data_IF_462109109273
#
_entry.id   IF_462109109273
#
_cell.length_a   1.000
_cell.length_b   1.000
_cell.length_c   1.000
_cell.angle_alpha   90.00
_cell.angle_beta   90.00
_cell.angle_gamma   90.00
#
_symmetry.space_group_name_H-M   'P 1'
#
loop_
_entity.id
_entity.type
_entity.pdbx_description
1 polymer ?
#
# COMPACT_ATOMS: atom_id res chain seq x y z
N UNK A 1 24.98 33.36 14.31
CA UNK A 1 25.54 32.50 15.32
C UNK A 1 24.88 30.99 14.77
N UNK A 2 25.32 30.36 15.61
CA UNK A 2 25.22 28.76 15.42
C UNK A 2 24.92 28.32 16.84
N UNK A 3 23.14 27.14 16.68
CA UNK A 3 23.33 26.56 17.65
C UNK A 3 22.67 24.79 17.93
N UNK A 4 22.70 24.14 17.35
CA UNK A 4 22.50 22.77 16.89
C UNK A 4 22.20 22.24 18.17
N UNK A 5 20.81 21.78 18.26
CA UNK A 5 21.32 20.78 19.70
C UNK A 5 20.36 19.30 19.40
N UNK A 6 21.29 18.58 19.64
CA UNK A 6 21.52 16.89 19.46
C UNK A 6 19.85 16.36 19.71
N UNK A 7 20.46 15.08 18.74
CA UNK A 7 19.35 14.26 19.02
C UNK A 7 20.00 12.75 18.74
N UNK A 8 20.09 11.77 19.59
CA UNK A 8 20.93 10.76 20.09
C UNK A 8 20.81 9.77 19.10
N UNK A 9 21.58 8.94 18.90
CA UNK A 9 21.84 7.53 18.34
C UNK A 9 21.40 6.26 19.60
N UNK A 10 20.28 5.74 19.23
CA UNK A 10 20.00 4.53 20.14
C UNK A 10 20.70 3.13 19.24
N UNK A 11 21.68 2.69 19.45
CA UNK A 11 22.05 1.38 18.69
C UNK A 11 21.58 0.24 19.90
N UNK A 12 21.09 -0.72 19.95
CA UNK A 12 20.12 -1.73 20.40
C UNK A 12 20.86 -2.97 20.25
N UNK A 13 21.64 -3.68 20.43
CA UNK A 13 22.54 -4.39 20.26
C UNK A 13 21.71 -5.69 21.19
N UNK A 14 21.38 -6.68 21.02
CA UNK A 14 20.86 -8.02 21.77
C UNK A 14 21.39 -9.29 21.27
N UNK A 15 22.25 -9.65 22.40
CA UNK A 15 22.86 -11.23 22.29
C UNK A 15 22.68 -12.07 23.77
N UNK A 16 22.94 -13.55 22.95
CA UNK A 16 22.32 -14.74 23.82
C UNK A 16 21.07 -14.76 25.05
N UNK A 17 21.17 -16.27 25.07
CA UNK A 17 20.47 -16.80 25.88
C UNK A 17 18.71 -17.40 25.07
N UNK A 18 18.77 -18.68 25.28
CA UNK A 18 19.54 -20.07 26.06
C UNK A 18 19.15 -21.01 25.82
N UNK A 19 20.42 -22.68 25.61
CA UNK A 19 20.28 -23.42 26.59
C UNK A 19 19.07 -24.11 26.42
N UNK A 20 19.42 -25.54 25.70
CA UNK A 20 18.22 -26.63 25.70
C UNK A 20 17.82 -27.48 25.06
N UNK A 21 18.02 -28.96 24.22
CA UNK A 21 19.01 -30.21 25.48
C UNK A 21 18.65 -31.21 25.85
N UNK A 22 18.30 -31.81 24.48
CA UNK A 22 18.26 -33.50 25.25
C UNK A 22 19.31 -34.24 23.64
N UNK A 23 19.33 -34.93 24.36
CA UNK A 23 20.33 -36.06 23.89
C UNK A 23 19.95 -37.56 23.48
N UNK A 24 20.62 -38.42 22.34
CA UNK A 24 20.81 -39.86 22.25
C UNK A 24 20.67 -40.26 21.00
N UNK A 25 21.60 -41.26 20.75
CA UNK A 25 23.11 -41.89 21.52
C UNK A 25 23.22 -42.96 19.72
N UNK A 26 24.83 -43.31 20.03
CA UNK A 26 25.33 -44.27 19.31
C UNK A 26 26.60 -43.86 18.43
N UNK A 27 27.43 -44.19 17.68
CA UNK A 27 28.14 -45.14 18.83
C UNK A 27 29.75 -44.72 18.33
N UNK A 28 30.69 -45.63 19.24
CA UNK A 28 32.00 -45.66 19.28
C UNK A 28 32.72 -46.20 18.55
N UNK A 29 34.07 -46.12 17.89
CA UNK A 29 34.58 -45.32 17.93
C UNK A 29 36.64 -45.56 17.77
N UNK A 30 37.34 -44.59 17.65
CA UNK A 30 38.74 -44.37 18.02
C UNK A 30 39.42 -45.32 17.74
N UNK A 31 40.91 -45.28 16.75
CA UNK A 31 41.79 -45.82 17.46
C UNK A 31 42.64 -44.49 16.71
N UNK A 32 43.76 -44.23 17.86
CA UNK A 32 44.96 -43.22 17.55
C UNK A 32 46.21 -43.89 16.86
N UNK A 33 47.30 -42.79 16.57
CA UNK A 33 48.72 -43.14 16.58
C UNK A 33 49.47 -44.30 17.51
N UNK A 34 50.51 -44.79 17.34
CA UNK A 34 51.52 -44.37 17.49
C UNK A 34 53.18 -45.20 16.59
N UNK A 35 53.90 -44.97 16.69
CA UNK A 35 55.19 -45.16 15.73
C UNK A 35 55.60 -46.72 16.31
N UNK A 36 57.10 -47.27 15.05
CA UNK A 36 58.13 -47.72 15.86
C UNK A 36 58.45 -49.00 15.71
N UNK A 37 59.35 -49.68 15.10
CA UNK A 37 60.44 -50.59 14.81
C UNK A 37 60.48 -51.75 15.72
N UNK A 38 60.48 -53.21 15.22
CA UNK A 38 61.63 -53.68 15.63
C UNK A 38 61.84 -55.19 14.02
N UNK A 39 63.40 -55.14 14.24
CA UNK A 39 64.12 -56.49 12.85
C UNK A 39 64.80 -57.23 13.76
N UNK A 40 65.20 -58.65 12.97
CA UNK A 40 65.03 -58.97 11.57
C UNK A 40 65.09 -60.55 11.46
N UNK A 41 65.29 -61.07 10.14
CA UNK A 41 65.45 -62.52 9.88
C UNK A 41 63.97 -63.10 9.91
N UNK A 42 63.20 -64.30 8.77
CA UNK A 42 64.48 -64.94 8.24
C UNK A 42 63.92 -65.89 7.33
N UNK A 43 65.05 -66.70 5.90
CA UNK A 43 64.48 -67.99 5.41
C UNK A 43 63.55 -68.05 4.13
N UNK A 44 63.46 -68.98 3.42
CA UNK A 44 63.68 -69.14 2.05
C UNK A 44 62.72 -69.71 1.52
N UNK A 45 62.18 -69.63 0.36
CA UNK A 45 61.50 -69.68 -0.81
C UNK A 45 61.88 -69.80 -2.54
N UNK A 46 62.11 -70.63 -3.18
CA UNK A 46 62.47 -69.75 -5.03
C UNK A 46 61.07 -70.32 -5.53
N UNK A 47 60.95 -69.79 -6.20
CA UNK A 47 59.87 -69.67 -7.35
C UNK A 47 60.55 -68.46 -8.69
N UNK A 48 60.93 -69.00 -9.96
CA UNK A 48 60.93 -68.29 -11.14
C UNK A 48 60.05 -67.78 -11.77
N UNK A 49 59.42 -66.97 -12.21
CA UNK A 49 58.53 -66.38 -13.56
C UNK A 49 58.73 -65.24 -14.41
N UNK A 50 59.31 -65.04 -15.32
CA UNK A 50 59.68 -63.99 -15.98
C UNK A 50 58.31 -62.96 -16.38
N UNK A 51 58.94 -61.93 -16.75
CA UNK A 51 58.96 -60.74 -17.68
C UNK A 51 57.30 -60.37 -18.11
N UNK A 52 56.46 -59.77 -18.44
CA UNK A 52 57.23 -58.11 -18.73
C UNK A 52 56.83 -56.99 -17.95
N UNK A 53 57.66 -55.49 -17.81
CA UNK A 53 57.40 -54.48 -17.47
C UNK A 53 56.98 -53.54 -18.90
N UNK A 54 55.57 -53.32 -18.81
CA UNK A 54 54.58 -52.63 -19.69
C UNK A 54 54.97 -51.06 -19.32
N UNK A 55 55.01 -50.09 -20.03
CA UNK A 55 56.25 -48.75 -20.05
C UNK A 55 54.77 -48.00 -18.43
N UNK A 56 55.40 -47.23 -18.02
CA UNK A 56 55.01 -46.40 -16.70
C UNK A 56 54.28 -45.17 -18.01
N UNK A 57 52.97 -44.69 -18.05
CA UNK A 57 52.32 -43.83 -18.51
C UNK A 57 51.66 -42.93 -17.22
N UNK A 58 52.17 -41.61 -17.20
CA UNK A 58 51.45 -41.06 -16.08
C UNK A 58 49.92 -40.52 -16.13
N UNK A 59 49.60 -41.23 -15.27
CA UNK A 59 47.94 -40.71 -15.27
C UNK A 59 47.75 -39.53 -14.67
N UNK A 60 47.99 -38.75 -15.26
CA UNK A 60 47.26 -37.12 -15.11
C UNK A 60 45.54 -37.29 -14.26
N UNK A 61 45.82 -37.43 -12.73
CA UNK A 61 44.59 -37.63 -11.77
C UNK A 61 43.51 -36.67 -12.31
N UNK A 62 42.82 -37.93 -12.79
CA UNK A 62 41.31 -36.65 -13.06
C UNK A 62 41.17 -37.35 -14.44
N UNK A 63 42.01 -37.99 -15.57
CA UNK A 63 41.28 -38.43 -16.82
C UNK A 63 41.49 -39.97 -17.04
N UNK A 64 40.47 -40.27 -17.66
CA UNK A 64 39.97 -41.59 -18.24
C UNK A 64 40.35 -41.91 -19.55
N UNK A 65 41.30 -43.00 -19.92
CA UNK A 65 41.40 -43.23 -21.44
C UNK A 65 40.54 -44.52 -21.81
N UNK A 66 40.15 -44.18 -22.93
CA UNK A 66 39.14 -45.25 -23.29
C UNK A 66 39.25 -45.59 -24.71
N UNK A 67 39.53 -46.18 -25.29
CA UNK A 67 39.42 -46.81 -27.00
C UNK A 67 38.21 -46.83 -27.76
N UNK A 68 38.19 -46.39 -28.93
CA UNK A 68 37.09 -46.43 -29.81
C UNK A 68 36.25 -47.36 -29.53
N UNK A 69 36.79 -48.98 -29.35
CA UNK A 69 35.97 -49.73 -29.16
C UNK A 69 35.04 -50.02 -27.81
N UNK A 70 35.60 -49.42 -26.34
CA UNK A 70 34.95 -48.95 -25.31
C UNK A 70 33.95 -48.24 -25.46
N UNK A 71 34.29 -47.28 -26.37
CA UNK A 71 33.20 -45.41 -26.49
C UNK A 71 32.32 -46.05 -26.90
N UNK A 72 32.15 -46.90 -28.22
CA UNK A 72 31.37 -47.62 -28.88
C UNK A 72 30.50 -48.63 -27.72
N UNK A 73 30.92 -49.39 -27.73
CA UNK A 73 30.03 -50.82 -26.72
C UNK A 73 29.57 -50.16 -25.29
N UNK A 74 29.84 -48.96 -24.81
CA UNK A 74 29.34 -48.17 -23.65
C UNK A 74 28.21 -47.19 -24.30
N UNK A 75 27.92 -46.81 -25.27
CA UNK A 75 27.19 -46.41 -26.02
C UNK A 75 27.51 -44.90 -26.07
N UNK A 76 28.62 -44.37 -25.53
CA UNK A 76 29.12 -42.83 -25.70
C UNK A 76 29.09 -41.95 -26.55
N UNK A 77 28.00 -41.28 -26.43
CA UNK A 77 27.93 -40.21 -27.58
C UNK A 77 28.46 -38.80 -27.07
N UNK A 78 28.83 -38.25 -27.95
CA UNK A 78 29.98 -36.90 -28.08
C UNK A 78 28.71 -35.66 -28.79
N UNK A 79 28.70 -35.05 -27.89
CA UNK A 79 28.39 -33.64 -28.46
C UNK A 79 29.15 -32.12 -27.96
N UNK A 80 29.11 -31.45 -29.05
CA UNK A 80 30.10 -30.02 -28.79
C UNK A 80 29.27 -28.91 -28.13
N UNK A 81 30.29 -28.68 -27.08
CA UNK A 81 29.82 -27.94 -26.04
C UNK A 81 29.84 -26.23 -26.54
N UNK A 82 28.61 -26.25 -27.87
CA UNK A 82 28.53 -24.68 -27.87
C UNK A 82 28.07 -23.63 -26.86
N UNK A 83 28.57 -22.00 -27.16
CA UNK A 83 27.68 -21.10 -26.47
C UNK A 83 25.97 -21.10 -26.85
N UNK A 84 25.29 -20.98 -25.14
CA UNK A 84 24.19 -20.59 -25.53
C UNK A 84 23.51 -19.58 -24.51
N UNK A 85 22.97 -18.51 -24.93
CA UNK A 85 22.10 -18.03 -24.02
C UNK A 85 20.95 -18.69 -23.17
N UNK A 86 21.56 -18.98 -22.13
CA UNK A 86 20.71 -18.89 -20.64
C UNK A 86 19.93 -17.90 -20.31
N UNK A 87 19.11 -18.04 -20.18
CA UNK A 87 17.97 -16.85 -19.13
C UNK A 87 17.92 -17.50 -17.81
N UNK A 88 18.49 -17.17 -16.83
CA UNK A 88 18.53 -16.74 -15.52
C UNK A 88 17.45 -16.15 -14.86
N UNK A 89 16.28 -16.71 -14.99
CA UNK A 89 15.09 -15.95 -14.11
C UNK A 89 15.16 -16.19 -13.06
N UNK A 90 15.43 -15.50 -11.80
CA UNK A 90 14.95 -15.70 -10.70
C UNK A 90 13.53 -14.89 -10.30
N UNK A 91 12.99 -16.24 -9.77
CA UNK A 91 11.37 -15.79 -9.18
C UNK A 91 11.35 -15.36 -8.04
N UNK A 92 10.57 -13.92 -7.32
CA UNK A 92 10.61 -13.85 -6.01
C UNK A 92 9.04 -13.86 -5.71
N UNK A 93 8.58 -14.23 -4.35
CA UNK A 93 7.23 -14.28 -3.81
C UNK A 93 6.69 -12.75 -3.80
N UNK A 94 6.02 -12.38 -4.30
CA UNK A 94 5.07 -10.99 -4.24
C UNK A 94 3.27 -10.95 -4.10
N UNK A 95 3.19 -9.39 -4.04
CA UNK A 95 1.30 -9.67 -3.37
C UNK A 95 1.12 -8.44 -4.50
N UNK A 96 -0.05 -8.52 -4.65
CA UNK A 96 -0.65 -7.41 -5.58
C UNK A 96 -1.67 -6.69 -4.89
N UNK A 97 -1.18 -5.44 -4.50
CA UNK A 97 -1.31 -4.27 -3.37
C UNK A 97 -2.00 -3.30 -3.89
N UNK A 98 -3.00 -2.64 -3.64
CA UNK A 98 -3.59 -1.36 -3.90
C UNK A 98 -2.41 -0.16 -4.53
N UNK A 99 -2.48 0.95 -5.78
CA UNK A 99 -2.06 2.07 -5.64
C UNK A 99 -2.39 2.98 -4.60
N UNK A 100 -1.81 3.13 -3.65
CA UNK A 100 -2.12 4.25 -2.21
C UNK A 100 -1.85 5.70 -2.86
N UNK A 101 -1.44 6.16 -3.63
CA UNK A 101 -1.91 7.32 -4.63
C UNK A 101 -3.34 7.20 -5.74
N UNK A 102 -3.87 6.32 -5.54
CA UNK A 102 -4.99 6.10 -6.22
C UNK A 102 -6.48 5.29 -5.26
N UNK A 103 -6.29 5.82 -3.90
CA UNK A 103 -6.93 4.92 -3.06
C UNK A 103 -7.32 6.00 -2.30
N UNK A 104 -8.76 6.39 -1.83
CA UNK A 104 -9.04 7.45 -0.78
C UNK A 104 -10.23 6.93 0.10
N UNK A 105 -9.92 7.40 1.54
CA UNK A 105 -10.83 7.27 2.41
C UNK A 105 -11.54 8.58 2.18
N UNK A 106 -12.89 7.84 2.14
CA UNK A 106 -14.14 8.59 2.20
C UNK A 106 -14.49 8.90 3.16
N UNK A 107 -15.23 10.13 4.07
CA UNK A 107 -15.62 10.83 5.56
C UNK A 107 -16.85 11.61 4.77
N UNK A 108 -17.36 11.83 5.84
CA UNK A 108 -18.80 12.86 6.29
C UNK A 108 -17.79 14.00 6.36
N UNK A 109 -18.63 15.28 5.93
CA UNK A 109 -18.31 16.69 5.98
C UNK A 109 -18.83 16.95 7.33
N UNK A 110 -20.17 16.64 7.71
CA UNK A 110 -21.25 16.46 8.88
C UNK A 110 -21.55 15.55 9.54
N UNK A 111 -21.30 15.79 10.84
CA UNK A 111 -22.21 14.90 11.62
C UNK A 111 -23.66 14.38 11.57
N UNK A 112 -23.82 13.11 11.29
CA UNK A 112 -25.82 13.07 10.79
C UNK A 112 -25.79 10.88 11.03
N UNK A 113 -27.29 11.16 10.97
CA UNK A 113 -27.47 9.46 10.90
C UNK A 113 -27.72 9.09 9.62
N UNK A 114 -26.97 7.36 9.54
CA UNK A 114 -27.07 7.07 8.05
C UNK A 114 -28.76 6.80 7.29
N UNK A 115 -29.17 7.62 6.95
CA UNK A 115 -30.11 7.07 6.13
C UNK A 115 -30.29 6.18 5.29
N UNK A 116 -29.65 6.20 4.42
CA UNK A 116 -29.41 4.73 3.39
C UNK A 116 -28.06 4.42 3.11
N UNK A 117 -27.46 3.71 2.37
CA UNK A 117 -26.49 2.96 1.67
C UNK A 117 -26.81 2.45 0.50
N UNK A 118 -25.82 2.90 -0.36
CA UNK A 118 -26.34 2.81 -2.07
C UNK A 118 -25.32 2.39 -2.48
N UNK A 119 -23.98 2.66 -2.29
CA UNK A 119 -22.93 1.74 -2.65
C UNK A 119 -22.47 0.53 -2.43
N UNK A 120 -22.01 -0.91 -2.76
CA UNK A 120 -21.59 -1.65 -2.27
C UNK A 120 -20.50 -1.97 -2.52
N UNK A 121 -19.69 -2.98 -1.46
CA UNK A 121 -18.37 -3.84 -1.55
C UNK A 121 -18.22 -4.50 -3.25
N UNK A 122 -16.90 -4.23 -3.83
CA UNK A 122 -16.93 -4.51 -5.05
C UNK A 122 -17.48 -3.71 -6.31
N UNK A 123 -18.52 -2.95 -5.63
CA UNK A 123 -19.17 -1.97 -6.95
C UNK A 123 -18.14 -1.29 -7.32
N UNK A 124 -18.25 -0.96 -9.23
CA UNK A 124 -17.61 0.06 -9.37
C UNK A 124 -18.56 1.45 -9.01
N UNK A 125 -17.85 2.41 -9.28
CA UNK A 125 -18.47 3.83 -8.87
C UNK A 125 -18.12 5.24 -9.77
N UNK A 126 -18.82 5.65 -10.48
CA UNK A 126 -18.46 7.20 -11.26
C UNK A 126 -17.95 8.37 -9.91
N UNK A 127 -17.38 8.63 -10.95
CA UNK A 127 -17.03 9.90 -9.91
C UNK A 127 -18.55 10.80 -9.65
N UNK A 128 -18.79 11.28 -8.36
CA UNK A 128 -19.87 12.05 -8.16
C UNK A 128 -21.33 11.45 -8.24
N UNK A 129 -21.07 10.44 -8.10
CA UNK A 129 -21.90 9.02 -7.79
C UNK A 129 -22.07 9.07 -6.47
N UNK A 130 -23.69 8.80 -5.84
CA UNK A 130 -23.97 8.88 -4.58
C UNK A 130 -23.65 7.31 -4.19
N UNK A 131 -23.21 7.30 -2.47
CA UNK A 131 -22.23 6.32 -1.99
C UNK A 131 -23.38 6.16 -0.81
N UNK A 132 -23.79 7.18 -0.05
CA UNK A 132 -24.61 6.96 0.92
C UNK A 132 -25.06 8.57 1.40
N UNK A 133 -26.61 7.91 2.44
CA UNK A 133 -27.21 9.63 2.60
C UNK A 133 -27.49 9.75 3.70
N UNK A 134 -27.35 10.50 4.56
CA UNK A 134 -26.71 10.88 5.72
C UNK A 134 -27.68 12.50 6.34
N UNK A 135 -28.53 12.39 6.97
CA UNK A 135 -29.82 13.18 7.43
C UNK A 135 -28.91 13.74 8.73
N UNK A 136 -28.58 15.32 8.52
CA UNK A 136 -27.76 16.17 9.65
C UNK A 136 -28.24 17.32 10.37
N UNK A 137 -28.49 17.16 11.54
CA UNK A 137 -29.28 17.94 12.30
C UNK A 137 -28.22 19.65 11.72
N UNK A 138 -27.30 19.89 11.74
CA UNK A 138 -26.61 21.01 11.35
C UNK A 138 -26.58 21.51 10.30
N UNK A 139 -26.53 20.41 9.06
CA UNK A 139 -27.62 21.01 8.04
C UNK A 139 -28.80 21.94 8.11
N UNK A 140 -29.76 21.34 8.63
CA UNK A 140 -30.96 21.59 9.04
C UNK A 140 -31.02 23.04 9.89
N UNK A 141 -29.92 23.47 10.74
CA UNK A 141 -29.76 24.36 11.47
C UNK A 141 -29.49 25.31 10.49
N UNK A 142 -28.24 24.99 9.69
CA UNK A 142 -27.89 26.28 8.64
C UNK A 142 -28.29 26.98 7.24
N UNK A 143 -29.30 25.64 7.25
CA UNK A 143 -30.38 26.47 6.35
C UNK A 143 -31.61 26.87 6.73
N UNK A 144 -31.75 26.98 8.01
CA UNK A 144 -32.88 27.62 9.17
C UNK A 144 -31.98 28.95 9.41
N UNK A 145 -30.98 28.75 9.44
CA UNK A 145 -30.09 30.17 9.62
C UNK A 145 -30.36 31.11 8.42
N UNK A 146 -29.68 30.54 7.32
CA UNK A 146 -30.01 31.10 5.92
C UNK A 146 -31.23 31.77 5.46
N UNK A 147 -32.33 31.06 5.90
CA UNK A 147 -34.08 31.23 5.91
C UNK A 147 -34.33 32.34 6.11
N UNK A 148 -34.05 32.48 7.70
CA UNK A 148 -33.98 33.54 8.94
C UNK A 148 -33.42 34.91 8.42
N UNK A 149 -32.13 34.65 8.24
CA UNK A 149 -31.62 35.46 6.94
C UNK A 149 -31.96 36.05 6.18
N UNK A 150 -32.46 35.33 5.10
CA UNK A 150 -33.30 35.62 3.74
C UNK A 150 -34.68 36.60 4.20
N UNK A 151 -35.30 36.34 5.22
CA UNK A 151 -36.18 37.34 5.64
C UNK A 151 -35.99 38.32 5.85
N UNK A 152 -35.22 38.50 7.06
CA UNK A 152 -34.43 39.82 7.73
C UNK A 152 -33.88 40.65 6.60
N UNK A 153 -33.93 40.20 5.24
CA UNK A 153 -32.98 40.83 4.24
C UNK A 153 -34.49 41.28 3.72
N UNK A 154 -35.34 40.42 2.92
CA UNK A 154 -36.61 40.68 2.75
C UNK A 154 -37.03 42.21 3.39
N UNK A 155 -37.21 41.72 4.49
CA UNK A 155 -37.74 42.98 5.26
C UNK A 155 -37.13 44.48 5.48
N UNK A 156 -35.68 43.99 5.35
CA UNK A 156 -35.35 45.33 5.66
C UNK A 156 -34.98 46.16 4.42
N UNK A 157 -34.93 45.76 2.80
CA UNK A 157 -34.97 46.30 1.51
C UNK A 157 -36.26 46.75 1.61
N UNK A 158 -37.67 46.29 2.13
CA UNK A 158 -38.56 47.29 1.90
C UNK A 158 -38.85 48.10 2.52
N UNK A 159 -38.62 48.03 3.90
CA UNK A 159 -38.28 49.29 4.97
C UNK A 159 -36.98 50.41 4.06
N UNK A 160 -36.16 49.60 3.85
CA UNK A 160 -35.03 50.72 3.15
C UNK A 160 -35.60 51.38 1.89
N UNK A 161 -36.53 50.79 1.49
CA UNK A 161 -37.28 51.76 -0.16
C UNK A 161 -38.11 52.58 0.13
N UNK A 162 -38.94 52.01 1.49
CA UNK A 162 -40.26 53.00 2.22
C UNK A 162 -39.66 54.53 2.72
N UNK A 163 -38.56 54.30 3.60
CA UNK A 163 -37.76 55.15 3.93
C UNK A 163 -36.98 56.26 3.24
N UNK A 164 -36.50 55.40 1.97
CA UNK A 164 -35.84 56.11 1.38
C UNK A 164 -36.90 57.17 0.17
N UNK A 165 -37.83 56.29 0.03
CA UNK A 165 -39.31 57.40 -1.12
C UNK A 165 -39.80 58.89 0.32
N UNK A 166 -40.05 58.24 1.88
CA UNK A 166 -40.37 59.48 2.82
C UNK A 166 -39.49 60.34 2.84
N UNK A 167 -38.20 59.47 3.01
CA UNK A 167 -37.31 61.49 3.20
C UNK A 167 -36.96 61.82 1.89
N UNK A 168 -37.31 61.42 0.52
CA UNK A 168 -37.04 62.24 -0.77
C UNK A 168 -37.97 63.02 -0.90
N UNK A 169 -39.34 62.72 -0.24
CA UNK A 169 -41.00 63.58 -0.30
C UNK A 169 -41.03 64.32 1.20
N UNK A 170 -39.36 64.51 1.56
CA UNK A 170 -39.08 65.16 2.94
C UNK A 170 -40.48 65.04 4.25
N UNK A 171 -40.76 63.72 4.33
CA UNK A 171 -42.14 63.27 5.47
C UNK A 171 -41.15 62.81 6.39
N UNK A 172 -40.12 61.66 6.31
CA UNK A 172 -39.61 61.21 7.12
C UNK A 172 -38.01 61.72 7.76
N UNK A 173 -37.54 62.21 8.82
CA UNK A 173 -36.19 62.27 8.97
C UNK A 173 -34.94 61.64 8.51
N UNK A 174 -33.94 62.24 8.32
CA UNK A 174 -32.97 61.98 7.49
C UNK A 174 -32.25 60.42 8.41
N UNK A 175 -32.53 60.41 9.87
CA UNK A 175 -31.94 59.35 10.89
C UNK A 175 -32.83 58.29 10.46
N UNK A 176 -34.07 58.50 9.98
CA UNK A 176 -34.84 57.26 9.99
C UNK A 176 -34.31 56.77 8.36
N UNK A 177 -34.14 57.27 7.62
CA UNK A 177 -33.25 56.57 6.35
C UNK A 177 -32.07 56.11 6.87
N UNK A 178 -30.99 56.76 7.19
CA UNK A 178 -29.70 56.36 7.53
C UNK A 178 -29.97 54.86 8.57
N UNK A 179 -30.89 54.89 9.62
CA UNK A 179 -30.98 53.48 10.07
C UNK A 179 -31.32 52.89 9.58
N UNK A 180 -32.43 52.35 8.42
CA UNK A 180 -32.80 51.69 7.36
C UNK A 180 -32.27 51.22 6.45
N UNK A 181 -31.01 51.90 6.15
CA UNK A 181 -30.04 52.03 5.17
C UNK A 181 -28.77 51.21 6.26
N UNK A 182 -28.49 51.32 7.07
CA UNK A 182 -27.72 50.26 8.17
C UNK A 182 -28.52 48.80 8.41
N UNK A 183 -29.83 48.71 8.81
CA UNK A 183 -30.34 47.80 8.48
C UNK A 183 -30.02 46.60 7.64
N UNK A 184 -30.56 47.42 6.73
CA UNK A 184 -30.09 46.99 5.23
C UNK A 184 -29.38 46.10 5.03
N UNK A 185 -27.86 46.88 4.94
CA UNK A 185 -26.34 46.40 5.10
C UNK A 185 -26.18 45.35 6.04
N UNK A 186 -26.84 45.53 7.25
CA UNK A 186 -26.17 44.63 8.13
C UNK A 186 -26.91 43.46 7.52
N UNK A 187 -28.48 43.41 7.04
CA UNK A 187 -29.20 42.13 6.97
C UNK A 187 -28.46 41.55 5.66
N UNK A 188 -27.96 42.46 4.58
CA UNK A 188 -27.37 42.15 3.50
C UNK A 188 -25.66 41.17 3.81
N UNK A 189 -25.19 41.65 4.72
CA UNK A 189 -24.03 40.72 5.46
C UNK A 189 -24.55 39.59 5.66
N UNK A 190 -25.12 39.49 6.98
CA UNK A 190 -26.10 38.11 7.20
C UNK A 190 -26.60 37.38 6.38
N UNK A 191 -27.39 37.73 5.53
CA UNK A 191 -27.89 36.52 4.28
C UNK A 191 -26.17 35.92 3.91
N UNK A 192 -25.67 36.82 3.28
CA UNK A 192 -24.16 36.48 3.00
C UNK A 192 -23.56 35.54 3.44
N UNK A 193 -23.66 35.45 4.47
CA UNK A 193 -22.82 34.73 5.33
C UNK A 193 -23.51 33.32 5.50
N UNK A 194 -24.27 33.54 6.10
CA UNK A 194 -25.58 32.51 6.14
C UNK A 194 -25.39 31.34 5.10
N UNK A 195 -25.66 32.23 3.19
CA UNK A 195 -25.56 31.46 2.32
C UNK A 195 -24.29 30.63 2.53
N UNK A 196 -23.17 31.29 2.62
CA UNK A 196 -21.65 31.05 2.42
C UNK A 196 -21.24 29.40 3.56
N UNK A 197 -21.62 30.04 4.65
CA UNK A 197 -22.01 28.48 5.67
C UNK A 197 -22.64 27.42 5.08
N UNK A 198 -23.53 27.91 4.39
CA UNK A 198 -24.77 26.38 3.71
C UNK A 198 -23.97 26.02 2.66
N UNK A 199 -23.26 26.82 1.92
CA UNK A 199 -22.24 26.28 0.41
C UNK A 199 -20.91 25.75 0.98
N UNK A 200 -20.42 26.17 2.15
CA UNK A 200 -18.85 24.93 2.50
C UNK A 200 -19.32 23.67 2.74
N UNK A 201 -20.44 23.59 3.22
CA UNK A 201 -20.69 21.53 3.37
C UNK A 201 -21.00 20.96 2.35
N UNK A 202 -21.15 21.82 0.95
CA UNK A 202 -21.15 21.11 -0.23
C UNK A 202 -22.47 21.07 -0.61
N UNK A 203 -22.74 20.35 -1.74
CA UNK A 203 -24.04 20.03 -2.38
C UNK A 203 -24.94 19.16 -2.25
N UNK A 204 -25.15 19.49 -0.73
CA UNK A 204 -26.35 18.78 -0.14
C UNK A 204 -27.75 18.85 -0.82
N UNK A 205 -28.21 17.58 -0.88
CA UNK A 205 -29.47 17.38 -0.96
C UNK A 205 -30.55 18.00 -0.88
N UNK A 206 -31.75 17.35 -0.78
CA UNK A 206 -33.28 17.72 -0.40
C UNK A 206 -33.28 18.25 1.22
N UNK A 207 -33.46 19.13 1.81
CA UNK A 207 -34.14 19.06 3.46
C UNK A 207 -32.86 19.13 4.02
N UNK A 208 -32.70 18.01 4.62
CA UNK A 208 -31.55 17.45 5.84
C UNK A 208 -30.21 16.88 5.35
N UNK A 209 -30.55 16.00 4.39
CA UNK A 209 -29.54 15.14 3.48
C UNK A 209 -28.29 15.87 3.21
N UNK A 210 -27.44 15.21 3.86
CA UNK A 210 -26.15 15.47 3.33
C UNK A 210 -25.98 14.21 2.07
N UNK A 211 -25.35 13.82 1.00
CA UNK A 211 -25.33 13.10 0.24
C UNK A 211 -23.48 12.67 0.23
N UNK A 212 -23.42 11.80 0.17
CA UNK A 212 -21.75 11.68 0.32
C UNK A 212 -21.38 10.53 -0.83
N UNK A 213 -20.78 11.40 -1.78
CA UNK A 213 -20.51 11.09 -3.54
C UNK A 213 -19.05 10.63 -3.65
N UNK A 214 -18.87 10.04 -4.48
CA UNK A 214 -17.36 9.33 -4.99
C UNK A 214 -16.60 10.54 -6.01
N UNK A 215 -15.28 10.71 -4.88
CA UNK A 215 -14.42 11.87 -5.59
C UNK A 215 -13.95 11.60 -6.82
N UNK A 216 -13.94 10.40 -7.14
CA UNK A 216 -12.99 9.81 -8.75
C UNK A 216 -13.68 8.67 -9.14
N UNK A 217 -13.87 8.21 -10.28
CA UNK A 217 -14.32 6.85 -10.87
C UNK A 217 -12.97 5.75 -10.03
N UNK A 218 -13.90 4.60 -9.51
CA UNK A 218 -13.24 3.76 -8.42
C UNK A 218 -13.98 2.66 -8.21
N UNK A 219 -13.45 1.71 -7.38
CA UNK A 219 -13.78 0.59 -6.80
C UNK A 219 -14.38 0.74 -5.70
N UNK A 220 -15.13 0.30 -4.51
CA UNK A 220 -15.43 0.08 -3.42
C UNK A 220 -14.28 -1.33 -3.01
N UNK A 221 -13.57 -0.67 -2.21
CA UNK A 221 -12.69 -1.82 -1.55
C UNK A 221 -12.77 -1.87 -0.03
N UNK A 222 -13.51 -1.13 0.73
CA UNK A 222 -14.09 -1.24 1.89
C UNK A 222 -15.57 -0.40 1.98
N UNK A 223 -16.03 -0.60 2.66
CA UNK A 223 -18.03 -0.41 3.34
C UNK A 223 -17.93 -0.34 4.83
N UNK A 224 -18.12 1.00 5.49
CA UNK A 224 -18.18 0.58 7.20
C UNK A 224 -19.28 1.05 7.35
N UNK A 225 -19.99 1.67 6.48
CA UNK A 225 -21.36 2.38 6.94
C UNK A 225 -22.76 1.12 7.44
N UNK A 226 -23.11 0.98 7.74
CA UNK A 226 -24.74 0.66 8.09
C UNK A 226 -25.64 1.96 8.55
N UNK A 227 -26.76 1.08 8.00
CA UNK A 227 -28.00 2.17 8.06
C UNK A 227 -28.61 2.29 9.55
N UNK A 228 -28.89 3.46 9.98
CA UNK A 228 -29.20 3.88 11.31
C UNK A 228 -28.13 4.30 12.19
N UNK A 229 -27.13 4.02 11.64
CA UNK A 229 -25.64 4.87 12.49
C UNK A 229 -25.72 5.92 12.60
N UNK A 230 -24.88 6.25 13.80
CA UNK A 230 -24.43 7.41 13.80
C UNK A 230 -22.99 7.94 13.16
N UNK A 231 -22.54 9.23 12.13
CA UNK A 231 -20.91 9.21 12.05
C UNK A 231 -21.04 10.54 12.39
N UNK A 232 -19.61 10.70 11.75
CA UNK A 232 -18.89 11.86 12.15
C UNK A 232 -18.22 12.12 10.90
N UNK A 233 -16.87 13.53 10.91
CA UNK A 233 -16.42 13.79 10.25
C UNK A 233 -14.65 13.33 10.23
N UNK A 234 -14.61 12.19 11.35
CA UNK A 234 -13.70 11.27 11.71
C UNK A 234 -13.68 9.55 11.08
N UNK A 235 -15.22 9.68 10.61
CA UNK A 235 -15.40 8.22 10.56
C UNK A 235 -15.60 7.88 9.12
N UNK A 236 -14.52 7.14 8.93
CA UNK A 236 -14.33 6.55 7.66
C UNK A 236 -15.57 5.62 7.41
N UNK A 237 -15.99 6.24 6.08
CA UNK A 237 -17.35 5.64 5.88
C UNK A 237 -16.76 4.19 4.18
N UNK A 238 -16.14 4.60 3.08
CA UNK A 238 -15.49 3.60 2.49
C UNK A 238 -14.22 4.15 1.86
N UNK A 239 -13.58 2.88 1.81
CA UNK A 239 -12.17 3.20 0.78
C UNK A 239 -12.93 2.79 -0.29
N UNK A 240 -11.81 3.53 -1.05
CA UNK A 240 -12.23 3.60 -2.62
C UNK A 240 -10.85 3.26 -3.39
N UNK A 241 -10.53 2.16 -4.32
CA UNK A 241 -9.33 2.34 -5.17
C UNK A 241 -9.75 2.21 -6.40
N UNK A 242 -9.12 2.65 -7.41
CA UNK A 242 -8.48 2.91 -8.91
C UNK A 242 -8.00 2.08 -9.33
N UNK A 243 -8.33 0.25 -9.43
CA UNK A 243 -8.24 -0.78 -9.57
C UNK A 243 -7.66 -0.91 -11.25
N UNK A 244 -7.75 0.12 -12.46
CA UNK A 244 -7.08 0.40 -13.38
C UNK A 244 -5.15 0.39 -13.52
N UNK A 245 -4.89 0.53 -12.43
CA UNK A 245 -3.37 0.31 -12.07
C UNK A 245 -3.57 -0.24 -10.73
N UNK A 246 -2.54 -1.22 -10.52
CA UNK A 246 -2.17 -1.88 -8.93
C UNK A 246 -0.42 -1.87 -8.91
N UNK A 247 -0.07 -2.22 -7.81
CA UNK A 247 1.44 -2.74 -7.58
C UNK A 247 1.61 -4.21 -7.30
N UNK A 248 2.62 -4.31 -8.40
CA UNK A 248 2.82 -5.69 -7.85
C UNK A 248 4.16 -5.78 -7.11
N UNK A 249 3.92 -6.03 -5.70
CA UNK A 249 5.07 -5.82 -4.55
C UNK A 249 6.03 -7.19 -4.64
N UNK A 250 7.50 -6.97 -5.03
CA UNK A 250 8.21 -8.54 -4.42
C UNK A 250 8.82 -8.23 -3.46
N UNK A 251 9.61 -9.39 -2.67
CA UNK A 251 10.11 -9.53 -1.67
C UNK A 251 10.86 -9.96 -1.90
N UNK A 252 12.16 -9.05 -1.99
CA UNK A 252 13.96 -9.36 -2.72
C UNK A 252 14.68 -10.17 -0.83
N UNK A 253 15.33 -10.50 -1.20
CA UNK A 253 16.00 -11.29 0.24
C UNK A 253 17.11 -10.33 -0.04
N UNK A 254 17.96 -9.64 1.26
CA UNK A 254 19.12 -8.79 0.86
C UNK A 254 20.30 -9.59 -0.06
N UNK A 255 20.20 -10.89 0.13
CA UNK A 255 21.32 -11.59 -1.07
C UNK A 255 21.45 -11.77 -2.17
N UNK A 256 20.19 -11.46 -2.59
CA UNK A 256 19.87 -10.56 -3.79
C UNK A 256 19.37 -9.58 -4.36
N UNK A 257 19.27 -8.29 -3.56
CA UNK A 257 19.54 -7.19 -4.35
C UNK A 257 20.40 -6.99 -5.06
N UNK A 258 21.29 -7.46 -5.34
CA UNK A 258 22.81 -7.54 -6.15
C UNK A 258 21.84 -7.99 -7.76
N UNK A 259 21.13 -8.60 -7.86
CA UNK A 259 20.52 -9.08 -9.20
C UNK A 259 19.44 -8.06 -9.57
N UNK A 260 18.78 -7.13 -8.75
CA UNK A 260 17.27 -6.40 -8.75
C UNK A 260 17.91 -5.02 -9.31
N UNK A 261 17.62 -4.48 -10.53
CA UNK A 261 18.15 -3.35 -11.16
C UNK A 261 16.30 -2.63 -11.55
N UNK A 262 16.64 -1.18 -11.55
CA UNK A 262 15.29 -0.49 -11.93
C UNK A 262 15.45 -0.37 -13.58
N UNK A 263 14.71 -0.81 -14.42
CA UNK A 263 14.56 -0.54 -15.63
C UNK A 263 15.10 -1.84 -16.23
N UNK A 264 14.27 -2.87 -15.26
CA UNK A 264 14.42 -3.96 -15.87
C UNK A 264 13.63 -4.75 -16.44
N UNK A 265 13.20 -5.58 -17.58
CA UNK A 265 11.81 -6.04 -17.71
C UNK A 265 11.42 -7.23 -16.79
N UNK A 266 10.26 -7.69 -15.97
CA UNK A 266 9.61 -8.43 -15.15
C UNK A 266 8.72 -8.78 -16.04
N UNK A 267 8.85 -10.50 -15.71
CA UNK A 267 7.34 -11.31 -16.57
C UNK A 267 6.36 -11.45 -14.99
N UNK A 268 5.44 -10.74 -14.39
CA UNK A 268 4.39 -11.16 -13.74
C UNK A 268 3.09 -11.93 -14.18
N UNK A 269 3.36 -13.11 -13.10
CA UNK A 269 3.11 -14.27 -13.14
C UNK A 269 1.91 -14.81 -11.94
N UNK A 270 0.59 -15.03 -11.65
CA UNK A 270 -0.05 -15.25 -10.78
C UNK A 270 -0.97 -16.55 -10.98
N UNK A 271 -0.49 -17.95 -10.87
CA UNK A 271 -1.09 -18.97 -11.09
C UNK A 271 -2.35 -19.21 -10.72
N UNK A 272 -2.88 -18.94 -10.04
CA UNK A 272 -4.16 -18.67 -9.28
C UNK A 272 -5.41 -18.25 -10.38
N UNK A 273 -4.84 -17.09 -10.82
CA UNK A 273 -5.97 -16.15 -11.49
C UNK A 273 -6.21 -16.04 -12.78
N UNK A 274 -5.38 -17.45 -13.55
CA UNK A 274 -6.41 -17.90 -15.03
C UNK A 274 -5.38 -17.40 -16.14
#
# INVERSE_FOLDING_TARGET
MTNPRKIALLAAAIAALGLGGLAWTGNLGNASSTEARHDDHGEESHGHGEEQAGEGHEEEAGKLHLSIAQIEAAGVQLADAGPRELGTAISFPGEIRFDEDRTAHVVPRVPGVVESVQAELGQAVKRGQVLAVIASQQISDLRSEQQAAQRRLELARLTFQREQQLWQERISAEQDYLQARQALQEAEIAFANARQKVAAVGPAGAGNRYELRAPFDAVVVEKHLTVGEVVDETSNAFTLSDLSRVWATFAVAPRDLDKVTTGRNVTVSAPDLG
#
